data_IF_051453547833
#
_entry.id   IF_051453547833
#
_cell.length_a   1.000
_cell.length_b   1.000
_cell.length_c   1.000
_cell.angle_alpha   90.00
_cell.angle_beta   90.00
_cell.angle_gamma   90.00
#
_symmetry.space_group_name_H-M   'P 1'
#
loop_
_entity.id
_entity.type
_entity.pdbx_description
1 polymer ?
#
# COMPACT_ATOMS: atom_id res chain seq x y z
N UNK A 1 68.30 -46.40 36.62
CA UNK A 1 66.79 -47.03 35.94
C UNK A 1 65.59 -45.52 36.23
N UNK A 2 65.40 -45.03 35.13
CA UNK A 2 64.23 -44.01 35.19
C UNK A 2 63.17 -44.27 36.54
N UNK A 3 63.24 -42.69 36.87
CA UNK A 3 62.04 -42.32 36.51
C UNK A 3 61.26 -40.79 36.63
N UNK A 4 60.37 -40.18 36.37
CA UNK A 4 60.45 -39.14 35.95
C UNK A 4 59.84 -37.98 37.09
N UNK A 5 60.36 -36.60 36.51
CA UNK A 5 59.68 -35.42 37.48
C UNK A 5 58.96 -34.92 36.95
N UNK A 6 57.38 -34.51 37.17
CA UNK A 6 56.29 -34.09 36.28
C UNK A 6 56.42 -32.55 35.62
N UNK A 7 56.58 -32.05 34.84
CA UNK A 7 56.14 -30.66 34.17
C UNK A 7 54.79 -30.81 34.26
N UNK A 8 54.61 -29.52 34.90
CA UNK A 8 53.64 -28.55 35.09
C UNK A 8 53.06 -27.86 34.00
N UNK A 9 52.44 -28.02 32.88
CA UNK A 9 51.75 -27.04 31.75
C UNK A 9 50.81 -26.22 32.38
N UNK A 10 51.07 -25.02 32.34
CA UNK A 10 50.46 -23.62 32.76
C UNK A 10 49.42 -23.48 31.75
N UNK A 11 47.73 -23.42 32.06
CA UNK A 11 47.23 -23.19 31.03
C UNK A 11 47.30 -21.47 31.08
N UNK A 12 47.59 -20.92 29.94
CA UNK A 12 47.14 -19.52 30.02
C UNK A 12 45.88 -19.76 28.97
N UNK A 13 44.84 -19.16 29.52
CA UNK A 13 43.66 -18.65 29.21
C UNK A 13 43.28 -17.90 28.24
N UNK A 14 43.62 -17.93 27.12
CA UNK A 14 43.85 -16.36 26.31
C UNK A 14 41.62 -15.60 26.48
N UNK A 15 41.64 -15.06 27.26
CA UNK A 15 39.76 -13.81 27.18
C UNK A 15 39.66 -13.48 26.03
N UNK A 16 39.74 -14.20 25.03
CA UNK A 16 39.07 -13.38 23.32
C UNK A 16 37.44 -12.76 24.29
N UNK A 17 37.86 -11.58 24.70
CA UNK A 17 36.63 -10.39 24.22
C UNK A 17 36.25 -10.16 22.89
N UNK A 18 35.21 -11.46 22.73
CA UNK A 18 34.40 -11.06 21.82
C UNK A 18 33.83 -9.18 22.07
N UNK A 19 34.34 -8.44 21.19
CA UNK A 19 33.47 -7.32 21.15
C UNK A 19 32.44 -7.69 20.21
N UNK A 20 31.36 -7.59 20.58
CA UNK A 20 30.38 -7.88 19.74
C UNK A 20 30.21 -6.47 19.21
N UNK A 21 30.22 -6.15 17.75
CA UNK A 21 30.24 -4.98 17.11
C UNK A 21 28.77 -4.83 17.01
N UNK A 22 28.31 -4.33 17.47
CA UNK A 22 27.02 -3.64 17.73
C UNK A 22 26.82 -2.33 17.01
N UNK A 23 26.89 -3.19 15.55
CA UNK A 23 26.69 -2.65 14.29
C UNK A 23 24.89 -1.44 14.88
N UNK A 24 24.96 -0.97 14.31
CA UNK A 24 23.87 0.49 14.40
C UNK A 24 23.08 0.16 13.35
N UNK A 25 21.81 -0.48 13.27
CA UNK A 25 20.89 -0.94 12.75
C UNK A 25 20.36 0.13 11.84
N UNK A 26 20.30 0.44 10.88
CA UNK A 26 19.47 1.68 10.14
C UNK A 26 18.33 0.87 10.01
N UNK A 27 17.29 2.08 10.07
CA UNK A 27 15.89 1.93 10.24
C UNK A 27 15.00 0.92 11.62
N UNK A 28 16.43 1.04 12.28
CA UNK A 28 15.62 0.80 13.88
C UNK A 28 15.67 2.22 14.67
N UNK A 29 15.36 2.92 15.34
CA UNK A 29 13.42 2.13 15.15
C UNK A 29 12.37 2.30 14.28
N UNK A 30 11.59 1.23 13.41
CA UNK A 30 10.34 1.46 13.36
C UNK A 30 9.67 2.63 12.92
N UNK A 31 9.71 3.14 11.99
CA UNK A 31 9.07 4.31 12.62
C UNK A 31 7.34 4.15 10.49
N UNK A 32 6.51 4.67 10.77
CA UNK A 32 6.09 5.38 9.55
C UNK A 32 6.94 5.76 8.42
N UNK A 33 7.56 5.42 7.48
CA UNK A 33 8.43 5.89 6.38
C UNK A 33 7.91 7.13 5.65
N UNK A 34 7.02 7.52 5.41
CA UNK A 34 6.36 9.06 5.03
C UNK A 34 6.23 9.74 5.83
N UNK A 35 5.55 8.99 7.31
CA UNK A 35 5.04 9.90 8.47
C UNK A 35 4.30 10.65 9.36
N UNK A 36 3.85 11.37 9.83
CA UNK A 36 2.61 11.29 10.54
C UNK A 36 2.04 13.14 11.12
N UNK A 37 0.69 12.81 11.11
CA UNK A 37 0.10 13.86 10.83
C UNK A 37 0.23 14.92 12.89
N UNK A 38 0.53 16.12 12.25
CA UNK A 38 0.96 17.03 14.06
C UNK A 38 0.15 16.48 14.92
N UNK A 39 -1.04 16.49 14.82
CA UNK A 39 -2.00 16.30 15.78
C UNK A 39 -2.32 14.75 16.42
N UNK A 40 -1.94 13.30 15.09
CA UNK A 40 -2.20 12.15 15.32
C UNK A 40 -1.16 11.82 16.21
N UNK A 41 -1.50 10.11 16.67
CA UNK A 41 -0.63 9.32 17.92
C UNK A 41 0.65 9.41 16.71
N UNK A 42 1.82 9.09 17.37
CA UNK A 42 3.45 8.73 16.93
C UNK A 42 4.21 8.13 17.57
N UNK A 43 4.11 6.60 17.42
CA UNK A 43 4.61 5.88 17.98
C UNK A 43 5.66 4.81 16.82
N UNK A 44 7.06 4.83 17.18
CA UNK A 44 7.87 3.56 16.58
C UNK A 44 8.10 2.88 17.29
N UNK A 45 8.52 1.52 16.85
CA UNK A 45 8.91 -0.02 17.81
C UNK A 45 10.11 0.12 17.11
N UNK A 46 11.04 0.09 18.46
CA UNK A 46 12.29 0.02 18.69
C UNK A 46 12.14 -1.88 18.84
N UNK A 47 13.20 -2.38 18.14
CA UNK A 47 13.50 -3.90 18.23
C UNK A 47 14.74 -3.74 18.63
N UNK A 48 14.73 -4.48 19.73
CA UNK A 48 16.12 -4.45 21.22
C UNK A 48 15.94 -5.86 21.94
N UNK A 49 17.41 -6.47 21.69
CA UNK A 49 16.69 -7.22 23.37
C UNK A 49 17.15 -6.82 24.49
N UNK A 50 17.06 -5.32 24.85
CA UNK A 50 17.29 -4.86 25.88
C UNK A 50 15.62 -4.83 26.63
N UNK A 51 15.75 -5.56 28.15
CA UNK A 51 14.25 -5.50 28.83
C UNK A 51 14.33 -4.28 29.47
N UNK A 52 14.94 -3.02 29.73
CA UNK A 52 14.87 -2.10 30.96
C UNK A 52 14.64 -0.71 29.23
N UNK A 53 14.19 0.09 30.02
CA UNK A 53 13.76 1.50 29.17
C UNK A 53 14.92 1.98 28.91
N UNK A 54 15.00 2.23 27.38
CA UNK A 54 16.70 2.99 26.69
C UNK A 54 16.07 4.62 26.60
N UNK A 55 16.66 5.58 26.33
CA UNK A 55 16.58 6.50 26.07
C UNK A 55 16.78 6.77 24.61
N UNK A 56 15.34 7.63 23.94
CA UNK A 56 15.13 7.96 22.68
C UNK A 56 15.72 9.42 22.47
N UNK A 57 15.96 9.56 21.52
CA UNK A 57 16.25 11.17 20.87
C UNK A 57 15.34 11.38 19.41
N UNK A 58 14.20 12.49 19.18
CA UNK A 58 13.83 12.72 18.22
C UNK A 58 14.67 14.14 17.30
N UNK A 59 15.06 14.13 16.37
CA UNK A 59 16.20 14.60 15.52
C UNK A 59 15.27 15.74 14.32
N UNK A 60 15.65 16.69 14.02
CA UNK A 60 15.64 17.35 12.88
C UNK A 60 16.63 18.24 12.16
N UNK A 61 17.32 17.94 10.88
CA UNK A 61 18.55 18.37 10.58
C UNK A 61 19.84 18.81 11.79
N UNK A 62 19.85 17.80 12.12
CA UNK A 62 20.85 17.54 13.53
C UNK A 62 20.59 17.98 14.62
N UNK A 63 19.26 19.03 14.98
CA UNK A 63 18.36 19.55 15.93
C UNK A 63 17.59 18.61 17.03
N UNK A 64 18.35 18.44 18.27
CA UNK A 64 17.43 17.78 19.11
C UNK A 64 16.28 18.71 19.42
N UNK A 65 15.12 18.24 19.22
CA UNK A 65 13.55 18.48 19.42
C UNK A 65 13.13 18.20 20.47
N UNK A 66 13.00 16.51 20.76
CA UNK A 66 12.47 15.71 21.87
C UNK A 66 13.25 15.15 22.33
N UNK A 67 13.17 14.33 23.87
CA UNK A 67 13.96 13.14 24.12
C UNK A 67 12.65 12.45 25.06
N UNK A 68 13.26 11.01 25.77
CA UNK A 68 12.27 10.13 26.14
C UNK A 68 13.03 8.93 27.03
N UNK A 69 12.22 8.07 27.61
CA UNK A 69 12.59 6.28 27.60
C UNK A 69 11.52 5.52 26.52
N UNK A 70 11.96 4.81 26.17
CA UNK A 70 10.98 3.65 25.43
C UNK A 70 9.87 3.07 26.61
N UNK A 71 9.41 2.57 25.99
CA UNK A 71 8.51 1.31 27.27
C UNK A 71 9.52 0.59 27.62
N UNK A 72 8.85 -0.58 29.08
CA UNK A 72 9.46 -1.60 28.56
C UNK A 72 9.79 -2.07 27.82
N UNK A 73 10.92 -3.44 28.04
CA UNK A 73 10.91 -4.99 26.45
C UNK A 73 9.54 -5.76 27.00
N UNK A 74 9.32 -5.92 25.79
CA UNK A 74 8.43 -6.78 25.78
C UNK A 74 8.53 -7.82 24.94
N UNK A 75 8.08 -9.12 24.37
CA UNK A 75 8.39 -10.12 23.44
C UNK A 75 7.00 -9.67 22.34
N UNK A 76 6.77 -9.74 21.57
CA UNK A 76 6.00 -9.15 20.03
C UNK A 76 5.51 -10.74 19.82
N UNK A 77 4.24 -11.05 19.45
CA UNK A 77 4.02 -13.21 19.71
C UNK A 77 4.36 -12.97 17.91
N UNK A 78 3.70 -11.51 16.91
CA UNK A 78 3.35 -11.89 15.68
C UNK A 78 4.42 -12.14 15.00
N UNK A 79 5.40 -11.37 15.52
CA UNK A 79 7.33 -11.36 14.97
C UNK A 79 8.20 -12.08 15.83
N UNK A 80 7.74 -12.48 17.10
CA UNK A 80 8.89 -13.07 18.05
C UNK A 80 9.67 -12.44 18.86
N UNK A 81 9.78 -10.67 18.15
CA UNK A 81 10.88 -9.72 18.30
C UNK A 81 10.93 -9.33 19.56
N UNK A 82 11.97 -8.97 20.43
CA UNK A 82 11.99 -8.52 21.71
C UNK A 82 11.72 -7.01 21.23
N UNK A 83 10.95 -6.01 21.54
CA UNK A 83 10.54 -4.32 21.04
C UNK A 83 10.15 -3.87 22.24
N UNK A 84 10.60 -2.58 22.31
CA UNK A 84 10.09 -1.53 23.21
C UNK A 84 9.17 -0.32 22.07
N UNK A 85 8.63 0.54 22.82
CA UNK A 85 7.80 1.77 22.21
C UNK A 85 8.55 2.84 22.36
N UNK A 86 8.02 3.84 21.17
CA UNK A 86 8.99 5.04 21.66
C UNK A 86 7.57 6.01 21.09
N UNK A 87 6.66 6.78 21.95
CA UNK A 87 5.77 7.54 21.70
C UNK A 87 6.19 8.93 22.05
N UNK A 88 6.05 9.98 21.03
CA UNK A 88 5.92 11.48 20.37
C UNK A 88 5.33 12.03 20.23
N UNK A 89 3.71 11.37 20.17
CA UNK A 89 2.63 12.21 19.92
C UNK A 89 3.12 13.63 20.45
N UNK A 90 3.55 13.99 21.42
CA UNK A 90 3.29 15.23 21.94
C UNK A 90 4.06 16.32 21.11
N UNK A 91 5.22 15.35 19.93
CA UNK A 91 5.79 16.36 19.29
C UNK A 91 4.34 16.73 17.75
N UNK A 92 4.32 18.48 17.64
CA UNK A 92 3.31 18.44 16.65
C UNK A 92 3.98 19.29 15.62
N UNK A 93 5.13 19.61 15.95
CA UNK A 93 5.74 20.93 14.88
C UNK A 93 6.20 19.92 13.41
N UNK A 94 5.50 20.71 12.21
CA UNK A 94 5.48 20.22 11.07
C UNK A 94 7.24 20.53 10.36
N UNK A 95 7.20 19.30 9.99
CA UNK A 95 8.71 19.99 8.88
C UNK A 95 8.40 18.52 8.15
N UNK A 96 10.09 18.04 7.71
CA UNK A 96 10.75 17.16 6.97
C UNK A 96 11.82 16.13 7.27
N UNK A 97 12.53 15.52 6.85
CA UNK A 97 13.21 14.97 7.80
C UNK A 97 13.40 14.37 9.04
N UNK A 98 12.50 14.17 9.28
CA UNK A 98 12.73 13.59 11.23
C UNK A 98 13.22 12.27 11.52
N UNK A 99 14.06 12.07 12.46
CA UNK A 99 14.85 11.01 12.64
C UNK A 99 14.54 10.09 14.03
N UNK A 100 14.05 9.88 14.59
CA UNK A 100 14.10 8.76 15.93
C UNK A 100 15.85 8.17 16.42
N UNK A 101 16.26 7.91 17.66
CA UNK A 101 17.86 7.70 17.51
C UNK A 101 17.23 6.72 19.30
N UNK A 102 18.06 5.38 19.21
CA UNK A 102 18.38 5.27 20.41
C UNK A 102 20.01 4.79 20.43
N UNK A 103 20.60 5.51 21.36
CA UNK A 103 22.04 5.06 21.10
C UNK A 103 22.75 5.41 19.43
N UNK A 104 23.25 4.24 18.87
CA UNK A 104 23.94 4.42 17.86
C UNK A 104 22.96 4.20 16.83
N UNK A 105 21.71 3.72 17.25
CA UNK A 105 20.26 3.08 15.91
C UNK A 105 19.56 4.68 15.84
N UNK A 106 19.33 4.78 14.40
CA UNK A 106 18.32 5.48 13.82
C UNK A 106 17.36 5.10 13.02
N UNK A 107 16.22 5.37 13.09
CA UNK A 107 15.26 5.41 12.19
C UNK A 107 15.50 6.00 10.44
N UNK A 108 15.04 5.45 9.57
CA UNK A 108 14.73 6.22 8.40
C UNK A 108 14.18 7.38 8.64
N UNK A 109 14.19 8.90 7.66
CA UNK A 109 13.68 10.09 7.58
C UNK A 109 11.84 9.97 7.42
N UNK A 110 11.25 10.81 7.75
CA UNK A 110 9.91 10.73 7.90
C UNK A 110 9.70 11.80 8.30
N UNK A 111 8.66 12.58 7.84
CA UNK A 111 7.46 13.97 7.64
C UNK A 111 6.90 13.92 8.92
N UNK A 112 6.43 15.34 9.25
CA UNK A 112 5.33 15.82 10.26
C UNK A 112 4.51 16.76 9.61
N UNK A 113 3.00 16.28 9.42
CA UNK A 113 3.02 17.70 8.43
C UNK A 113 1.33 17.64 8.03
N UNK A 114 0.35 18.30 7.51
CA UNK A 114 -0.77 18.28 7.24
C UNK A 114 -1.19 17.35 5.97
N UNK A 115 -0.24 17.41 5.30
CA UNK A 115 -0.81 16.56 3.81
C UNK A 115 0.27 15.72 3.36
N UNK A 116 0.88 14.92 4.04
CA UNK A 116 1.76 13.94 4.11
C UNK A 116 0.94 12.53 3.69
N UNK A 117 -0.43 12.08 3.71
CA UNK A 117 -1.06 11.20 2.90
C UNK A 117 -1.89 11.78 1.82
N UNK A 118 -2.33 12.88 1.39
CA UNK A 118 -2.29 13.64 0.26
C UNK A 118 -1.86 12.58 -1.23
N UNK A 119 -0.57 12.65 -1.28
CA UNK A 119 0.22 11.72 -2.27
C UNK A 119 -0.21 10.35 -2.44
N UNK A 120 0.10 9.49 -0.84
CA UNK A 120 -0.75 8.35 -0.96
C UNK A 120 -2.35 7.66 -1.16
N UNK A 121 -2.89 8.48 -0.95
CA UNK A 121 -4.25 8.22 -1.43
C UNK A 121 -4.36 8.32 -2.94
N UNK A 122 -3.50 9.72 -3.38
CA UNK A 122 -4.14 10.19 -5.06
C UNK A 122 -3.34 8.66 -5.65
N UNK A 123 -2.06 8.17 -5.09
CA UNK A 123 -1.49 7.16 -6.00
C UNK A 123 -1.87 5.92 -5.66
N UNK A 124 -2.55 5.59 -4.65
CA UNK A 124 -3.80 4.46 -4.32
C UNK A 124 -4.16 4.11 -5.28
N UNK A 125 -5.33 5.85 -5.48
CA UNK A 125 -6.55 5.30 -6.44
C UNK A 125 -5.88 4.95 -7.66
N UNK A 126 -4.90 5.50 -7.84
CA UNK A 126 -4.48 5.43 -9.44
C UNK A 126 -4.43 4.52 -9.71
N UNK A 127 -3.85 3.18 -8.98
CA UNK A 127 -4.11 2.02 -9.21
C UNK A 127 -5.17 1.69 -10.37
N UNK A 128 -6.51 2.18 -10.05
CA UNK A 128 -7.64 1.92 -10.46
C UNK A 128 -7.56 1.99 -12.20
N UNK A 129 -7.03 3.48 -12.29
CA UNK A 129 -7.09 3.45 -13.29
C UNK A 129 -6.31 2.72 -14.54
N UNK A 130 -4.36 2.43 -14.33
CA UNK A 130 -3.74 1.34 -14.87
C UNK A 130 -4.44 -0.05 -14.84
N UNK A 131 -5.23 -0.12 -13.89
CA UNK A 131 -5.92 -1.65 -13.87
C UNK A 131 -7.03 -1.40 -15.02
N UNK A 132 -7.41 -0.63 -15.57
CA UNK A 132 -8.60 -0.52 -16.78
C UNK A 132 -8.68 -1.06 -17.90
N UNK A 133 -9.86 -2.33 -17.72
CA UNK A 133 -10.07 -3.13 -19.22
C UNK A 133 -10.80 -2.42 -19.86
N UNK A 134 -10.25 -2.65 -21.22
CA UNK A 134 -10.83 -2.11 -22.54
C UNK A 134 -10.93 -0.81 -22.95
N UNK A 135 -9.73 -0.24 -22.58
CA UNK A 135 -9.20 1.16 -22.86
C UNK A 135 -7.35 1.05 -22.98
N UNK A 136 -7.24 1.90 -23.74
CA UNK A 136 -5.71 2.29 -23.52
C UNK A 136 -5.24 3.02 -22.40
N UNK A 137 -4.20 2.87 -21.68
CA UNK A 137 -3.73 3.37 -20.19
C UNK A 137 -2.48 4.43 -21.44
N UNK A 138 -3.25 5.48 -21.64
CA UNK A 138 -2.40 6.87 -21.93
C UNK A 138 -1.67 7.39 -21.33
N UNK A 139 -0.17 7.18 -22.14
CA UNK A 139 1.00 8.23 -21.39
C UNK A 139 0.17 9.58 -20.19
N UNK A 140 -0.13 10.51 -21.07
CA UNK A 140 -0.43 11.71 -20.23
C UNK A 140 -1.53 11.23 -19.11
N UNK A 141 -1.91 10.30 -18.44
CA UNK A 141 -2.81 10.14 -17.76
C UNK A 141 -2.20 9.07 -16.87
N UNK A 142 -0.64 8.44 -16.82
CA UNK A 142 0.15 7.72 -16.18
C UNK A 142 0.66 8.34 -14.94
N UNK A 143 1.06 9.41 -14.49
CA UNK A 143 1.48 10.31 -13.65
C UNK A 143 0.01 10.38 -12.31
N UNK A 144 1.11 10.01 -11.55
CA UNK A 144 0.32 9.50 -9.98
C UNK A 144 -0.49 11.32 -9.57
N UNK A 145 -1.44 11.00 -9.24
CA UNK A 145 -2.68 12.01 -9.25
C UNK A 145 -2.54 13.34 -9.01
N UNK A 146 -2.42 14.29 -8.06
CA UNK A 146 -1.84 15.39 -7.79
C UNK A 146 -0.40 15.47 -8.70
N UNK A 147 0.13 14.91 -9.74
CA UNK A 147 1.23 14.89 -10.08
C UNK A 147 2.50 14.72 -9.27
N UNK A 148 2.02 13.80 -8.41
CA UNK A 148 2.91 13.42 -7.12
C UNK A 148 4.52 12.68 -7.71
N UNK A 149 4.06 11.93 -9.23
CA UNK A 149 5.03 11.78 -9.85
C UNK A 149 4.35 12.39 -11.44
N UNK A 150 5.52 12.03 -12.38
CA UNK A 150 5.46 12.59 -13.68
C UNK A 150 4.83 11.42 -14.39
N UNK A 151 3.75 11.94 -15.71
CA UNK A 151 3.89 10.72 -16.72
C UNK A 151 5.02 10.17 -17.04
N UNK A 152 5.07 8.82 -17.25
CA UNK A 152 6.07 8.06 -17.96
C UNK A 152 5.43 6.71 -18.98
N UNK A 153 5.87 6.80 -20.24
CA UNK A 153 5.46 5.48 -21.26
C UNK A 153 5.32 4.62 -20.73
N UNK A 154 6.46 4.42 -19.84
CA UNK A 154 6.82 2.86 -19.67
C UNK A 154 5.16 2.06 -18.40
N UNK A 155 4.60 3.30 -18.34
CA UNK A 155 2.90 2.15 -17.75
C UNK A 155 1.81 2.61 -18.60
N UNK A 156 2.11 3.50 -20.00
CA UNK A 156 1.16 3.21 -20.70
C UNK A 156 1.07 1.97 -21.54
N UNK A 157 -0.18 1.49 -21.98
CA UNK A 157 -0.44 0.32 -23.11
C UNK A 157 -1.83 0.67 -23.47
N UNK A 158 -1.79 0.07 -24.98
CA UNK A 158 -3.02 -0.30 -25.55
C UNK A 158 -3.74 -0.91 -24.99
N UNK A 159 -5.30 -0.64 -25.26
CA UNK A 159 -6.65 -1.55 -24.78
C UNK A 159 -6.38 -2.76 -24.71
N UNK A 160 -6.79 -3.64 -23.60
CA UNK A 160 -6.65 -5.09 -22.96
C UNK A 160 -8.00 -5.28 -23.46
N UNK A 161 -8.53 -6.94 -24.16
CA UNK A 161 -9.59 -7.29 -23.85
C UNK A 161 -10.69 -6.40 -24.94
N UNK A 162 -10.41 -6.31 -26.11
CA UNK A 162 -11.28 -5.73 -26.81
C UNK A 162 -11.38 -6.60 -28.04
N UNK A 163 -11.20 -7.73 -28.06
CA UNK A 163 -10.98 -8.16 -29.13
C UNK A 163 -10.44 -8.28 -30.46
N UNK A 164 -9.13 -7.68 -30.19
CA UNK A 164 -8.00 -7.38 -31.38
C UNK A 164 -6.99 -7.61 -31.04
N UNK A 165 -6.50 -8.69 -32.24
CA UNK A 165 -4.85 -9.18 -32.10
C UNK A 165 -5.05 -10.57 -31.39
N UNK A 166 -4.48 -10.42 -30.58
CA UNK A 166 -3.99 -11.90 -29.45
C UNK A 166 -5.65 -12.17 -28.53
N UNK A 167 -6.27 -11.04 -28.06
CA UNK A 167 -7.41 -10.83 -27.15
C UNK A 167 -8.66 -11.46 -28.08
N UNK A 168 -9.10 -12.37 -26.90
CA UNK A 168 -10.43 -13.52 -27.67
C UNK A 168 -11.31 -12.50 -26.85
N UNK A 169 -11.28 -11.63 -26.40
CA UNK A 169 -12.47 -10.91 -25.16
C UNK A 169 -12.15 -9.31 -25.10
N UNK A 170 -13.39 -8.89 -24.84
CA UNK A 170 -14.54 -9.16 -23.67
C UNK A 170 -15.77 -8.62 -24.62
N UNK A 171 -15.05 -8.68 -26.11
CA UNK A 171 -16.90 -8.85 -27.16
C UNK A 171 -17.41 -9.52 -27.53
N UNK A 172 -19.10 -9.93 -26.71
CA UNK A 172 -19.36 -11.39 -27.39
C UNK A 172 -18.91 -12.87 -26.45
N UNK A 173 -18.33 -12.23 -25.48
CA UNK A 173 -17.75 -13.46 -24.59
C UNK A 173 -19.03 -14.42 -24.35
N UNK A 174 -18.76 -15.97 -25.01
CA UNK A 174 -19.51 -16.94 -24.44
C UNK A 174 -19.51 -17.54 -22.66
N UNK A 175 -20.73 -17.78 -22.09
CA UNK A 175 -21.07 -18.60 -21.20
C UNK A 175 -19.41 -19.82 -21.10
N UNK A 176 -19.08 -19.89 -19.97
CA UNK A 176 -18.49 -21.62 -19.82
C UNK A 176 -19.56 -22.56 -20.29
N UNK A 177 -18.67 -23.65 -21.04
CA UNK A 177 -19.55 -24.59 -21.46
C UNK A 177 -20.29 -25.48 -20.67
N UNK A 178 -21.89 -25.27 -21.11
CA UNK A 178 -22.71 -25.97 -20.70
C UNK A 178 -23.32 -25.40 -18.94
N UNK A 179 -23.43 -24.23 -19.26
CA UNK A 179 -24.49 -22.68 -18.53
C UNK A 179 -25.41 -22.29 -18.63
N UNK A 180 -24.75 -21.53 -20.21
CA UNK A 180 -26.01 -20.92 -20.70
C UNK A 180 -25.30 -20.85 -22.12
N UNK A 181 -26.47 -20.78 -22.92
CA UNK A 181 -25.96 -20.62 -24.37
C UNK A 181 -26.30 -19.40 -25.26
N UNK A 182 -26.17 -18.02 -24.49
CA UNK A 182 -25.79 -16.73 -24.75
C UNK A 182 -24.35 -16.33 -24.51
N UNK A 183 -24.17 -14.80 -25.10
CA UNK A 183 -22.80 -14.23 -24.72
C UNK A 183 -22.64 -12.57 -24.65
N UNK A 184 -22.47 -12.03 -23.62
CA UNK A 184 -21.91 -11.03 -23.17
C UNK A 184 -20.94 -10.20 -23.87
N UNK A 185 -21.20 -8.83 -24.10
CA UNK A 185 -20.07 -7.85 -23.80
C UNK A 185 -19.85 -6.91 -23.03
N UNK A 186 -18.22 -7.36 -22.27
CA UNK A 186 -18.08 -7.41 -20.92
C UNK A 186 -17.10 -6.28 -20.74
N UNK A 187 -16.53 -5.20 -22.20
CA UNK A 187 -15.36 -4.34 -22.11
C UNK A 187 -14.57 -3.73 -20.97
N UNK A 188 -15.36 -2.94 -20.23
CA UNK A 188 -15.18 -2.19 -18.86
C UNK A 188 -14.31 -2.94 -17.84
N UNK A 189 -14.37 -2.45 -16.46
CA UNK A 189 -13.86 -2.97 -15.28
C UNK A 189 -12.56 -3.15 -15.04
N UNK A 190 -11.78 -3.28 -14.01
CA UNK A 190 -10.86 -3.28 -13.44
C UNK A 190 -10.44 -5.20 -13.90
N UNK A 191 -9.20 -5.13 -14.36
CA UNK A 191 -8.30 -6.10 -13.78
C UNK A 191 -8.05 -6.11 -12.09
N UNK A 192 -8.38 -7.45 -12.15
CA UNK A 192 -8.53 -7.90 -10.81
C UNK A 192 -7.26 -7.51 -9.57
N UNK A 193 -6.42 -8.18 -10.19
CA UNK A 193 -4.62 -8.17 -9.35
C UNK A 193 -3.99 -8.62 -10.35
N UNK A 194 -2.84 -9.08 -10.44
CA UNK A 194 -1.83 -9.65 -11.61
C UNK A 194 -2.03 -9.99 -12.59
N UNK A 195 -3.35 -10.63 -12.66
CA UNK A 195 -4.08 -11.48 -14.21
C UNK A 195 -4.96 -10.43 -14.85
N UNK A 196 -5.36 -10.82 -16.09
CA UNK A 196 -6.55 -10.05 -16.78
C UNK A 196 -8.01 -10.47 -16.10
N UNK A 197 -8.14 -11.32 -14.92
CA UNK A 197 -9.25 -11.53 -15.09
C UNK A 197 -10.24 -10.39 -14.38
N UNK A 198 -11.79 -10.43 -14.19
CA UNK A 198 -12.92 -9.36 -13.43
C UNK A 198 -13.83 -9.97 -13.24
N UNK A 199 -13.73 -9.42 -11.46
CA UNK A 199 -14.58 -11.03 -11.19
C UNK A 199 -15.16 -9.68 -10.37
N UNK A 200 -17.39 -9.89 -9.85
CA UNK A 200 -17.97 -9.18 -9.50
C UNK A 200 -18.12 -9.01 -8.40
N UNK A 201 -17.92 -9.70 -7.47
CA UNK A 201 -17.38 -10.36 -6.23
C UNK A 201 -16.49 -9.29 -5.38
N UNK A 202 -15.27 -9.33 -6.15
CA UNK A 202 -14.19 -8.68 -5.43
C UNK A 202 -14.34 -6.95 -6.08
N UNK A 203 -14.94 -7.05 -7.10
CA UNK A 203 -14.85 -5.62 -7.54
C UNK A 203 -16.35 -5.08 -6.52
N UNK A 204 -17.14 -5.98 -5.97
CA UNK A 204 -17.88 -5.04 -5.52
C UNK A 204 -17.58 -4.47 -4.27
N UNK A 205 -16.98 -5.57 -3.22
CA UNK A 205 -16.27 -4.89 -2.30
C UNK A 205 -15.22 -3.22 -2.39
N UNK A 206 -14.68 -3.63 -3.04
CA UNK A 206 -13.76 -2.68 -3.92
C UNK A 206 -14.76 -0.91 -4.30
N UNK A 207 -15.74 -1.30 -5.24
CA UNK A 207 -16.76 -0.23 -5.91
C UNK A 207 -17.25 0.33 -4.65
N UNK A 208 -17.89 -0.44 -3.46
CA UNK A 208 -18.58 -0.24 -2.09
C UNK A 208 -17.67 0.73 -1.65
N UNK A 209 -16.74 0.00 -1.46
CA UNK A 209 -15.49 0.49 -0.80
C UNK A 209 -15.29 2.68 -1.10
N UNK A 210 -15.47 2.49 -2.55
CA UNK A 210 -14.88 3.60 -2.76
C UNK A 210 -16.32 4.97 -3.08
N UNK A 211 -17.36 4.20 -2.93
CA UNK A 211 -18.45 4.74 -2.66
C UNK A 211 -18.91 5.17 -1.06
N UNK A 212 -18.27 4.01 -0.23
CA UNK A 212 -18.59 4.77 0.92
C UNK A 212 -17.35 5.49 1.21
N UNK A 213 -16.22 5.42 0.96
CA UNK A 213 -15.60 6.96 0.73
C UNK A 213 -15.95 8.37 0.53
N UNK A 214 -16.77 8.36 -0.37
CA UNK A 214 -16.89 9.37 -0.97
C UNK A 214 -18.71 9.95 -0.18
N UNK A 215 -19.15 9.19 0.08
CA UNK A 215 -20.54 9.23 1.27
C UNK A 215 -20.06 9.66 2.48
N UNK A 216 -19.03 8.96 2.96
CA UNK A 216 -18.21 9.67 4.09
C UNK A 216 -18.08 11.09 4.14
N UNK A 217 -17.01 11.48 3.26
CA UNK A 217 -16.59 12.54 2.43
C UNK A 217 -17.86 13.72 2.88
N UNK A 218 -18.89 13.44 2.29
CA UNK A 218 -19.81 14.13 2.17
C UNK A 218 -20.58 14.63 3.65
N UNK A 219 -20.72 13.12 4.73
CA UNK A 219 -21.04 13.05 5.87
C UNK A 219 -20.04 13.96 6.74
N UNK A 220 -18.99 14.33 6.47
CA UNK A 220 -17.85 14.63 7.16
C UNK A 220 -18.11 16.51 6.65
N UNK A 221 -18.89 16.62 5.90
CA UNK A 221 -18.53 17.92 4.95
C UNK A 221 -17.82 18.56 4.11
N UNK A 222 -17.11 17.36 3.50
CA UNK A 222 -16.56 17.37 2.20
C UNK A 222 -15.91 16.25 1.61
N UNK A 223 -16.29 17.17 -0.02
CA UNK A 223 -15.73 15.67 -0.69
C UNK A 223 -14.76 16.28 -1.74
N UNK A 224 -14.06 17.98 -1.52
CA UNK A 224 -13.58 18.57 -2.51
C UNK A 224 -11.65 17.51 -2.31
N UNK A 225 -11.31 16.48 -1.74
CA UNK A 225 -10.49 15.52 -2.51
C UNK A 225 -10.29 14.66 -3.61
N UNK A 226 -12.01 14.65 -3.79
CA UNK A 226 -12.44 13.55 -4.93
C UNK A 226 -13.54 14.68 -6.07
N UNK A 227 -13.09 15.71 -5.93
CA UNK A 227 -13.65 16.78 -6.55
C UNK A 227 -13.05 16.74 -8.12
N UNK A 228 -14.09 17.00 -9.41
CA UNK A 228 -13.61 17.07 -10.72
C UNK A 228 -11.95 17.46 -10.76
N UNK A 229 -11.53 16.66 -11.90
CA UNK A 229 -9.87 16.75 -11.98
C UNK A 229 -8.69 16.92 -10.85
N UNK A 230 -9.04 15.75 -10.05
CA UNK A 230 -8.18 15.26 -8.87
C UNK A 230 -7.51 14.34 -9.05
N UNK A 231 -7.94 12.97 -9.98
CA UNK A 231 -7.19 11.60 -9.82
C UNK A 231 -6.79 11.87 -11.33
N UNK A 232 -6.02 12.80 -12.19
CA UNK A 232 -5.58 12.75 -13.22
C UNK A 232 -6.40 11.60 -14.19
N UNK A 233 -7.37 11.54 -14.69
CA UNK A 233 -8.18 10.61 -14.91
C UNK A 233 -8.79 10.95 -16.82
N UNK A 234 -8.84 10.22 -17.72
CA UNK A 234 -9.56 11.00 -19.00
C UNK A 234 -11.00 11.53 -18.63
N UNK A 235 -11.75 11.39 -17.45
CA UNK A 235 -12.86 11.93 -17.53
C UNK A 235 -12.58 13.33 -16.84
N UNK A 236 -12.01 13.46 -16.68
CA UNK A 236 -11.08 15.21 -15.53
C UNK A 236 -11.64 16.03 -15.99
N UNK A 237 -12.27 16.95 -15.89
CA UNK A 237 -13.07 18.21 -16.48
C UNK A 237 -14.44 17.62 -17.05
N UNK A 238 -14.81 17.08 -16.65
CA UNK A 238 -16.55 16.51 -16.96
C UNK A 238 -17.97 16.84 -16.28
N UNK A 239 -17.26 17.54 -15.38
CA UNK A 239 -18.04 17.83 -13.96
C UNK A 239 -18.39 17.32 -12.82
N UNK A 240 -18.23 15.70 -12.87
CA UNK A 240 -18.19 14.60 -12.10
C UNK A 240 -16.75 14.67 -10.95
N UNK A 241 -17.21 14.02 -9.73
CA UNK A 241 -16.06 14.22 -8.93
C UNK A 241 -15.32 12.91 -9.47
N UNK A 242 -14.18 13.13 -9.67
CA UNK A 242 -13.58 11.84 -10.65
C UNK A 242 -13.59 10.42 -9.51
N UNK A 243 -13.25 10.41 -8.95
CA UNK A 243 -13.90 9.45 -7.58
C UNK A 243 -15.23 8.36 -7.86
N UNK A 244 -15.91 9.02 -8.92
CA UNK A 244 -17.00 8.70 -9.27
C UNK A 244 -17.31 7.97 -10.13
N UNK A 245 -16.65 8.93 -11.45
CA UNK A 245 -16.34 8.41 -12.84
C UNK A 245 -15.35 6.88 -12.87
N UNK A 246 -14.76 6.93 -11.64
CA UNK A 246 -13.21 5.83 -11.52
C UNK A 246 -14.65 4.67 -10.92
N UNK A 247 -15.11 4.64 -9.94
CA UNK A 247 -16.43 3.60 -9.58
C UNK A 247 -17.30 3.32 -10.60
N UNK A 248 -17.59 4.43 -11.65
CA UNK A 248 -18.38 4.15 -12.86
C UNK A 248 -17.72 3.08 -13.84
N UNK A 249 -16.54 3.37 -14.21
CA UNK A 249 -16.01 2.23 -14.78
C UNK A 249 -16.20 0.79 -14.31
N UNK A 250 -16.46 0.17 -13.22
CA UNK A 250 -16.56 -0.40 -12.91
C UNK A 250 -18.35 -1.10 -12.68
N UNK A 251 -18.97 -0.22 -12.33
CA UNK A 251 -20.08 -0.35 -11.99
C UNK A 251 -20.82 -0.73 -13.47
N UNK A 252 -19.97 -0.36 -14.77
CA UNK A 252 -20.13 -0.79 -16.03
C UNK A 252 -20.22 -2.24 -16.57
N UNK A 253 -18.88 -2.60 -15.77
CA UNK A 253 -18.81 -4.07 -15.97
C UNK A 253 -19.48 -4.59 -15.37
N UNK A 254 -20.30 -4.45 -14.06
CA UNK A 254 -20.89 -5.26 -13.49
C UNK A 254 -22.43 -5.60 -13.50
N UNK A 255 -23.17 -4.10 -14.40
CA UNK A 255 -24.37 -4.16 -15.00
C UNK A 255 -24.52 -5.14 -16.14
N UNK A 256 -23.27 -4.49 -17.29
CA UNK A 256 -22.86 -5.87 -18.27
C UNK A 256 -22.64 -7.26 -17.45
N UNK A 257 -22.40 -7.70 -16.69
CA UNK A 257 -22.49 -9.23 -16.25
C UNK A 257 -23.60 -9.52 -16.09
N UNK A 258 -24.95 -8.91 -15.83
CA UNK A 258 -26.39 -9.00 -15.63
C UNK A 258 -26.50 -10.29 -16.69
N UNK A 259 -27.24 -11.36 -16.32
CA UNK A 259 -27.73 -11.97 -17.06
C UNK A 259 -29.02 -11.89 -18.02
N UNK A 260 -28.78 -11.85 -19.09
CA UNK A 260 -29.52 -10.80 -20.12
C UNK A 260 -31.52 -11.74 -19.73
N UNK A 261 -32.30 -10.15 -19.89
CA UNK A 261 -34.08 -10.30 -20.45
C UNK A 261 -34.31 -11.75 -21.25
N UNK A 262 -34.94 -12.60 -20.80
CA UNK A 262 -35.91 -13.69 -21.64
C UNK A 262 -34.51 -15.17 -21.12
N UNK A 263 -33.66 -14.71 -20.32
CA UNK A 263 -33.16 -15.77 -20.25
C UNK A 263 -33.69 -16.03 -18.65
N UNK A 264 -33.46 -17.66 -18.05
CA UNK A 264 -33.83 -18.37 -16.87
C UNK A 264 -33.56 -17.87 -15.78
N UNK A 265 -32.54 -16.91 -15.45
CA UNK A 265 -31.69 -16.61 -14.49
C UNK A 265 -31.82 -15.18 -14.72
N UNK A 266 -32.51 -14.24 -15.28
CA UNK A 266 -32.58 -13.19 -15.65
C UNK A 266 -32.29 -12.17 -14.28
N UNK A 267 -31.58 -11.35 -14.75
CA UNK A 267 -31.34 -10.27 -12.56
C UNK A 267 -30.38 -10.90 -12.23
N UNK A 268 -30.22 -12.26 -12.24
CA UNK A 268 -28.71 -13.04 -11.50
C UNK A 268 -27.72 -12.13 -12.25
N UNK A 269 -26.40 -12.12 -11.23
CA UNK A 269 -25.08 -11.77 -12.45
C UNK A 269 -24.37 -12.93 -11.93
N UNK A 270 -23.42 -12.79 -13.47
CA UNK A 270 -22.15 -13.84 -13.47
C UNK A 270 -21.17 -13.26 -12.81
N UNK A 271 -20.61 -14.34 -12.09
CA UNK A 271 -19.89 -14.17 -10.85
C UNK A 271 -18.36 -13.19 -11.52
N UNK A 272 -17.49 -13.44 -12.85
CA UNK A 272 -16.41 -13.46 -13.29
C UNK A 272 -15.99 -13.62 -14.57
N UNK A 273 -15.42 -13.27 -15.07
CA UNK A 273 -14.84 -12.99 -16.74
C UNK A 273 -13.49 -13.50 -16.47
N UNK A 274 -13.02 -14.49 -17.30
CA UNK A 274 -11.27 -14.57 -17.20
C UNK A 274 -10.95 -15.80 -18.38
N UNK A 275 -9.56 -15.22 -18.54
CA UNK A 275 -9.05 -16.96 -19.49
C UNK A 275 -9.50 -18.11 -18.83
N UNK A 276 -9.05 -18.88 -19.75
CA UNK A 276 -9.67 -20.51 -19.82
C UNK A 276 -8.81 -21.18 -18.87
N UNK A 277 -6.60 -20.61 -18.66
CA UNK A 277 -5.96 -21.28 -18.54
C UNK A 277 -5.58 -19.92 -18.25
N UNK A 278 -4.46 -19.92 -16.85
CA UNK A 278 -3.51 -18.72 -16.73
C UNK A 278 -2.31 -18.94 -17.35
#
# INVERSE_FOLDING_TARGET
>A
MKNFSPLTFGVIALLQTLCADVHAEAGNPRVNQVGYLPQGLKVATYKTAHTQPQTWVLAQGGKVLARGKTTAGRRDATSGDWVQQIDFSRVKLSGQGFTVSVGNDSSFPFDIGHTIYRAPLYDALKYLYHNRSGIAIAEVFTGGGLTSYQPHARWARPAGHINQGVNQGDLGVPCWTGTCDYKLDVPKGWYDAGDHGKYVVNGGISVWTLLNMFERGQYWGSTAGFADGKLNIPEGGNGIPDLLDEVRWELEFMLAMQVPVGQPLAGMVHHKVHDVAW
#
